data_IF_378718887924
#
_entry.id   IF_378718887924
#
_cell.length_a   1.000
_cell.length_b   1.000
_cell.length_c   1.000
_cell.angle_alpha   90.00
_cell.angle_beta   90.00
_cell.angle_gamma   90.00
#
_symmetry.space_group_name_H-M   'P 1'
#
loop_
_entity.id
_entity.type
_entity.pdbx_description
1 polymer ?
#
# COMPACT_ATOMS: atom_id res chain seq x y z
N UNK A 1 -58.69 9.68 -68.02
CA UNK A 1 -59.63 8.72 -67.50
C UNK A 1 -58.80 7.53 -66.62
N UNK A 2 -58.54 7.80 -64.72
CA UNK A 2 -59.39 7.24 -64.11
C UNK A 2 -58.77 5.63 -63.98
N UNK A 3 -58.12 4.95 -63.10
CA UNK A 3 -58.42 5.36 -61.59
C UNK A 3 -57.80 4.22 -60.78
N UNK A 4 -56.76 4.70 -60.13
CA UNK A 4 -57.05 4.62 -58.74
C UNK A 4 -56.36 3.44 -58.00
N UNK A 5 -56.14 4.03 -56.04
CA UNK A 5 -55.12 3.23 -55.33
C UNK A 5 -55.89 2.48 -54.57
N UNK A 6 -55.60 1.42 -53.46
CA UNK A 6 -54.38 1.90 -52.45
C UNK A 6 -53.88 0.91 -51.77
N UNK A 7 -52.59 1.47 -51.33
CA UNK A 7 -52.19 0.63 -49.88
C UNK A 7 -52.18 -0.60 -49.80
N UNK A 8 -50.52 -1.10 -49.07
CA UNK A 8 -50.37 -1.63 -48.00
C UNK A 8 -48.74 -1.62 -47.47
N UNK A 9 -48.43 -0.99 -46.74
CA UNK A 9 -47.47 -0.85 -45.73
C UNK A 9 -46.78 -2.66 -45.07
N UNK A 10 -46.36 -3.14 -44.99
CA UNK A 10 -45.39 -3.61 -44.44
C UNK A 10 -44.60 -3.26 -42.93
N UNK A 11 -44.87 -4.04 -41.97
CA UNK A 11 -44.64 -3.52 -40.93
C UNK A 11 -43.33 -3.55 -40.35
N UNK A 12 -42.98 -2.52 -39.77
CA UNK A 12 -41.62 -2.49 -38.59
C UNK A 12 -41.65 -4.05 -37.64
N UNK A 13 -40.82 -4.91 -38.22
CA UNK A 13 -40.49 -5.85 -37.67
C UNK A 13 -38.80 -5.76 -37.07
N UNK A 14 -38.71 -5.79 -35.52
CA UNK A 14 -37.77 -6.03 -34.88
C UNK A 14 -36.77 -5.19 -34.56
N UNK A 15 -36.97 -4.12 -33.88
CA UNK A 15 -35.54 -3.51 -32.65
C UNK A 15 -35.46 -4.12 -32.14
N UNK A 16 -35.00 -5.06 -31.98
CA UNK A 16 -34.46 -6.27 -30.85
C UNK A 16 -33.79 -4.80 -29.85
N UNK A 17 -34.74 -4.74 -28.37
CA UNK A 17 -34.08 -4.33 -27.42
C UNK A 17 -32.65 -4.65 -27.01
N UNK A 18 -31.57 -4.39 -26.94
CA UNK A 18 -30.25 -5.20 -26.43
C UNK A 18 -31.00 -4.66 -24.81
N UNK A 19 -31.30 -5.74 -24.68
CA UNK A 19 -31.76 -5.67 -22.69
C UNK A 19 -30.58 -5.24 -22.18
N UNK A 20 -30.57 -4.40 -21.79
CA UNK A 20 -29.30 -3.67 -20.60
C UNK A 20 -28.32 -4.72 -20.15
N UNK A 21 -27.58 -4.79 -20.65
CA UNK A 21 -26.77 -5.63 -19.42
C UNK A 21 -26.63 -5.44 -18.02
N UNK A 22 -27.28 -6.26 -17.09
CA UNK A 22 -27.92 -6.10 -15.67
C UNK A 22 -26.45 -5.52 -15.27
N UNK A 23 -26.95 -3.38 -14.64
CA UNK A 23 -25.85 -3.49 -13.55
C UNK A 23 -26.00 -4.23 -12.19
N UNK A 24 -24.77 -5.29 -12.63
CA UNK A 24 -24.30 -5.76 -10.97
C UNK A 24 -23.46 -4.70 -10.53
N UNK A 25 -23.84 -4.24 -9.74
CA UNK A 25 -23.78 -2.89 -8.94
C UNK A 25 -22.00 -2.62 -8.81
N UNK A 26 -21.77 -1.69 -9.26
CA UNK A 26 -20.18 -0.98 -9.22
C UNK A 26 -20.11 -1.79 -7.57
N UNK A 27 -20.62 -1.46 -6.73
CA UNK A 27 -20.18 -2.05 -5.23
C UNK A 27 -19.55 -3.67 -5.15
N UNK A 28 -20.89 -4.57 -6.11
CA UNK A 28 -20.25 -6.08 -6.17
C UNK A 28 -18.71 -6.47 -7.13
N UNK A 29 -18.22 -5.40 -7.77
CA UNK A 29 -17.44 -5.28 -8.60
C UNK A 29 -16.27 -4.43 -7.78
N UNK A 30 -16.42 -3.84 -7.06
CA UNK A 30 -15.46 -2.76 -6.16
C UNK A 30 -15.14 -4.42 -4.45
N UNK A 31 -16.09 -4.94 -4.54
CA UNK A 31 -16.24 -5.85 -3.23
C UNK A 31 -15.66 -7.10 -3.80
N UNK A 32 -15.77 -7.96 -5.37
CA UNK A 32 -14.50 -8.47 -5.80
C UNK A 32 -13.19 -8.29 -6.19
N UNK A 33 -12.74 -7.06 -6.34
CA UNK A 33 -11.00 -6.49 -6.20
C UNK A 33 -11.02 -6.34 -5.02
N UNK A 34 -11.78 -6.71 -4.00
CA UNK A 34 -10.94 -7.29 -3.31
C UNK A 34 -11.33 -8.67 -2.87
N UNK A 35 -11.09 -8.97 -4.05
CA UNK A 35 -10.39 -10.52 -3.88
C UNK A 35 -8.97 -10.78 -3.70
N UNK A 36 -8.20 -11.64 -2.57
CA UNK A 36 -7.33 -12.08 -1.81
C UNK A 36 -6.33 -11.59 -2.90
N UNK A 37 -5.64 -10.08 -2.55
CA UNK A 37 -4.24 -9.48 -2.75
C UNK A 37 -3.35 -10.68 -2.00
N UNK A 38 -2.61 -10.90 -3.04
CA UNK A 38 -1.31 -11.64 -2.49
C UNK A 38 -0.63 -10.50 -1.83
N UNK A 39 0.19 -10.94 -0.55
CA UNK A 39 0.75 -10.59 0.55
C UNK A 39 2.14 -10.89 -0.31
N UNK A 40 3.00 -9.21 0.12
CA UNK A 40 4.59 -8.93 0.37
C UNK A 40 4.78 -8.77 1.46
N UNK A 41 6.20 -9.30 1.75
CA UNK A 41 6.32 -8.84 3.36
C UNK A 41 8.11 -7.77 2.93
N UNK A 42 7.99 -6.94 3.86
CA UNK A 42 9.11 -5.93 3.22
C UNK A 42 9.28 -5.28 5.33
N UNK A 43 10.57 -5.78 5.19
CA UNK A 43 11.37 -5.53 6.69
C UNK A 43 12.35 -4.25 6.43
N UNK A 44 11.89 -2.96 7.07
CA UNK A 44 12.63 -1.90 7.23
C UNK A 44 13.96 -2.09 7.99
N UNK A 45 14.64 -0.90 7.37
CA UNK A 45 16.04 -1.48 8.01
C UNK A 45 15.53 -0.27 8.74
N UNK A 46 16.32 -0.35 10.06
CA UNK A 46 16.95 -1.38 11.00
C UNK A 46 15.99 -2.33 11.85
N UNK A 47 15.47 -1.31 12.78
CA UNK A 47 14.41 -2.05 13.35
C UNK A 47 13.49 -3.25 13.06
N UNK A 48 12.74 -2.95 11.58
CA UNK A 48 12.12 -3.69 11.41
C UNK A 48 12.66 -5.53 11.38
N UNK A 49 14.44 -5.51 11.82
CA UNK A 49 15.02 -6.78 11.58
C UNK A 49 14.18 -7.44 13.00
N UNK A 50 13.66 -7.10 14.03
CA UNK A 50 13.20 -7.29 14.89
C UNK A 50 11.80 -8.38 14.75
N UNK A 51 11.12 -7.82 13.72
CA UNK A 51 10.30 -8.64 13.10
C UNK A 51 10.61 -10.10 12.19
N UNK A 52 11.76 -10.40 12.27
CA UNK A 52 12.38 -11.39 11.64
C UNK A 52 11.85 -12.75 12.16
N UNK A 53 11.88 -13.38 13.64
CA UNK A 53 11.08 -14.40 14.35
C UNK A 53 10.03 -14.59 14.28
N UNK A 54 9.16 -13.09 14.66
CA UNK A 54 7.69 -13.29 14.06
C UNK A 54 7.05 -13.74 13.06
N UNK A 55 8.09 -13.05 11.96
CA UNK A 55 7.70 -13.34 10.21
C UNK A 55 7.85 -15.12 10.22
N UNK A 56 8.81 -15.28 10.34
CA UNK A 56 9.00 -16.71 9.87
C UNK A 56 8.59 -17.93 11.31
N UNK A 57 8.59 -17.82 12.49
CA UNK A 57 8.24 -18.67 13.38
C UNK A 57 6.35 -18.57 13.52
N UNK A 58 6.19 -17.69 13.95
CA UNK A 58 4.71 -17.09 13.97
C UNK A 58 3.59 -17.02 12.80
N UNK A 59 4.38 -16.57 11.74
CA UNK A 59 3.07 -16.30 10.70
C UNK A 59 4.08 -17.30 9.57
N UNK A 60 4.94 -17.98 9.51
CA UNK A 60 5.13 -19.40 8.37
C UNK A 60 5.77 -18.57 7.47
N UNK A 61 6.27 -16.89 7.04
CA UNK A 61 6.38 -16.38 6.34
C UNK A 61 8.02 -16.03 5.96
N UNK A 62 8.27 -16.85 4.79
CA UNK A 62 9.78 -16.79 5.04
C UNK A 62 10.48 -16.10 3.02
N UNK A 63 9.40 -15.58 2.48
CA UNK A 63 8.98 -15.07 1.74
C UNK A 63 9.17 -13.50 2.33
N UNK A 64 9.78 -12.72 2.75
CA UNK A 64 10.59 -11.39 2.57
C UNK A 64 11.54 -10.62 1.68
N UNK A 65 11.21 -9.50 1.55
CA UNK A 65 12.07 -8.45 1.06
C UNK A 65 12.57 -7.95 2.33
N UNK A 66 13.64 -6.91 2.12
CA UNK A 66 14.34 -5.74 2.65
C UNK A 66 13.52 -4.27 2.19
N UNK A 67 13.40 -3.59 2.82
CA UNK A 67 12.86 -1.81 2.10
C UNK A 67 14.05 -0.95 3.34
N UNK A 68 14.51 0.19 2.45
CA UNK A 68 14.97 0.90 3.62
C UNK A 68 14.26 2.84 3.56
N UNK A 69 13.29 2.90 4.55
CA UNK A 69 12.80 4.03 4.85
C UNK A 69 13.12 4.40 5.69
N UNK A 70 14.07 5.27 5.34
CA UNK A 70 14.88 5.95 7.21
C UNK A 70 14.39 7.30 7.32
N UNK A 71 14.06 6.81 8.88
CA UNK A 71 13.21 8.27 9.64
C UNK A 71 14.20 9.59 9.65
N UNK A 72 15.47 9.57 9.50
CA UNK A 72 16.22 10.39 9.34
C UNK A 72 16.21 11.15 7.87
N UNK A 73 15.79 10.38 6.76
CA UNK A 73 15.56 11.68 6.15
C UNK A 73 14.34 12.10 6.25
N UNK A 74 13.35 11.27 6.67
CA UNK A 74 12.12 11.84 6.53
C UNK A 74 11.96 13.49 7.80
N UNK A 75 13.23 13.15 8.70
CA UNK A 75 12.86 14.60 9.25
C UNK A 75 13.74 15.56 9.10
N UNK A 76 14.53 15.68 8.16
CA UNK A 76 15.26 16.59 7.48
C UNK A 76 14.42 16.93 6.50
N UNK A 77 13.47 16.36 6.00
CA UNK A 77 12.04 16.32 4.98
C UNK A 77 12.73 16.23 3.64
N UNK A 78 13.61 15.43 3.35
CA UNK A 78 14.75 14.72 2.57
C UNK A 78 13.63 13.37 1.47
N UNK A 79 12.31 13.82 1.52
CA UNK A 79 11.80 12.78 0.97
C UNK A 79 12.18 12.56 -0.39
N UNK A 80 12.99 13.27 -1.33
CA UNK A 80 13.43 12.96 -2.88
C UNK A 80 14.49 11.56 -2.79
N UNK A 81 15.39 12.38 -1.69
CA UNK A 81 16.22 11.19 -1.16
C UNK A 81 15.88 9.72 -0.87
N UNK A 82 14.67 9.48 0.08
CA UNK A 82 14.17 8.50 0.68
C UNK A 82 13.65 7.79 -0.98
N UNK A 83 12.98 8.26 -1.94
CA UNK A 83 12.03 7.92 -2.90
C UNK A 83 13.29 7.04 -3.57
N UNK A 84 14.36 7.44 -3.68
CA UNK A 84 15.60 7.34 -4.65
C UNK A 84 16.24 5.69 -4.08
N UNK A 85 15.90 5.95 -2.61
CA UNK A 85 16.42 4.69 -1.72
C UNK A 85 15.17 3.68 -1.77
N UNK A 86 14.12 3.75 -2.52
CA UNK A 86 13.32 2.62 -2.52
C UNK A 86 13.31 1.66 -3.11
N UNK A 87 13.53 0.13 -3.04
CA UNK A 87 13.61 -1.40 -3.33
C UNK A 87 12.31 -1.32 -4.52
N UNK A 88 13.24 -1.87 -5.61
CA UNK A 88 12.68 -1.92 -7.58
C UNK A 88 11.50 -3.34 -7.19
N UNK A 89 11.91 -3.71 -6.06
CA UNK A 89 10.64 -5.09 -6.19
C UNK A 89 9.45 -4.51 -4.99
N UNK A 90 9.46 -3.71 -4.36
CA UNK A 90 8.52 -2.67 -3.73
C UNK A 90 7.56 -1.81 -4.54
N UNK A 91 8.07 -1.58 -5.21
CA UNK A 91 7.62 -0.64 -6.39
C UNK A 91 7.13 -1.30 -7.24
N UNK A 92 7.83 -2.39 -7.90
CA UNK A 92 6.76 -3.62 -8.69
C UNK A 92 5.86 -3.91 -8.31
N UNK A 93 5.79 -4.51 -7.11
CA UNK A 93 5.13 -5.41 -6.23
C UNK A 93 3.50 -4.33 -5.91
N UNK A 94 3.99 -2.86 -5.88
CA UNK A 94 2.97 -1.63 -5.72
C UNK A 94 2.49 -2.27 -6.82
N UNK A 95 2.95 -1.51 -7.92
CA UNK A 95 2.65 -1.27 -9.49
C UNK A 95 1.72 -2.44 -9.55
N UNK A 96 1.68 -3.67 -9.37
CA UNK A 96 1.05 -4.58 -9.90
C UNK A 96 -0.25 -5.13 -8.75
N UNK A 97 -0.24 -4.05 -7.90
CA UNK A 97 -1.79 -4.10 -6.77
C UNK A 97 -1.55 -5.37 -5.65
N UNK A 98 -0.33 -5.48 -5.60
CA UNK A 98 -0.28 -6.64 -4.25
C UNK A 98 0.03 -5.77 -3.18
N UNK A 99 -0.73 -6.37 -2.13
CA UNK A 99 -0.48 -5.45 -0.71
C UNK A 99 0.68 -5.98 -0.14
N UNK A 100 1.59 -4.58 0.21
CA UNK A 100 3.01 -5.04 0.55
C UNK A 100 2.79 -4.11 2.42
N UNK A 101 3.35 -5.21 2.89
CA UNK A 101 3.38 -5.05 3.79
C UNK A 101 4.78 -4.73 5.01
N UNK A 102 4.87 -3.61 4.96
CA UNK A 102 6.29 -2.75 5.61
C UNK A 102 6.22 -3.00 7.21
N UNK A 103 7.08 -3.96 7.70
CA UNK A 103 7.76 -3.95 9.22
C UNK A 103 8.52 -3.67 10.06
N UNK A 104 8.18 -2.44 10.88
CA UNK A 104 9.39 -1.57 11.31
C UNK A 104 8.76 -1.50 12.86
N UNK A 105 9.79 -1.11 13.37
CA UNK A 105 10.04 -1.23 15.23
C UNK A 105 10.28 0.09 15.33
N UNK A 106 9.39 0.93 16.11
CA UNK A 106 9.70 2.29 16.37
C UNK A 106 10.18 2.04 17.80
N UNK A 107 11.25 3.49 18.15
CA UNK A 107 11.38 3.74 19.37
C UNK A 107 10.55 4.13 20.77
N UNK A 108 11.21 3.37 21.51
CA UNK A 108 9.76 3.10 23.08
C UNK A 108 9.03 4.09 23.30
N UNK A 109 8.91 5.14 22.66
CA UNK A 109 7.74 6.47 22.86
C UNK A 109 6.63 5.62 22.90
N UNK A 110 6.44 4.74 22.93
CA UNK A 110 4.57 4.08 22.85
C UNK A 110 3.99 4.32 24.27
N UNK A 111 4.88 4.25 25.14
CA UNK A 111 4.38 5.40 26.50
C UNK A 111 3.71 6.48 26.21
N UNK A 112 3.92 6.81 25.76
CA UNK A 112 3.34 8.40 25.18
C UNK A 112 2.02 8.08 24.14
N UNK A 113 1.49 6.88 23.98
CA UNK A 113 0.68 6.78 22.78
C UNK A 113 1.25 7.25 21.38
N UNK A 114 2.40 7.53 20.88
CA UNK A 114 3.04 7.45 19.26
C UNK A 114 3.35 6.56 19.03
N UNK A 115 3.79 5.64 19.10
CA UNK A 115 4.49 4.38 18.72
C UNK A 115 4.21 4.08 17.30
N UNK A 116 3.68 4.67 15.96
CA UNK A 116 4.16 4.85 14.59
C UNK A 116 5.30 5.03 14.77
N UNK A 117 6.46 4.09 13.99
CA UNK A 117 7.52 4.87 13.94
C UNK A 117 7.05 5.78 12.19
N UNK A 118 8.11 7.31 11.91
CA UNK A 118 7.95 8.24 11.22
C UNK A 118 8.57 7.59 10.20
N UNK A 119 9.12 6.68 9.57
CA UNK A 119 9.07 5.82 8.51
C UNK A 119 7.98 5.05 8.05
N UNK A 120 6.79 4.57 9.03
CA UNK A 120 5.24 4.22 8.26
C UNK A 120 4.76 5.94 8.53
N UNK A 121 4.14 6.63 9.80
CA UNK A 121 3.14 7.86 9.16
C UNK A 121 3.88 8.66 8.80
N UNK A 122 4.92 9.00 8.33
CA UNK A 122 5.28 9.83 7.29
C UNK A 122 5.72 9.30 6.18
N UNK A 123 6.67 8.19 5.96
CA UNK A 123 7.31 7.82 5.02
C UNK A 123 6.29 7.15 4.06
N UNK A 124 6.09 6.07 4.40
CA UNK A 124 4.81 5.26 3.84
C UNK A 124 3.52 6.04 3.22
N UNK A 125 3.31 6.92 4.07
CA UNK A 125 2.13 7.76 3.88
C UNK A 125 2.61 8.54 2.66
N UNK A 126 4.18 9.07 2.67
CA UNK A 126 4.27 9.94 1.32
C UNK A 126 4.76 9.21 0.72
N UNK A 127 5.15 7.82 0.39
CA UNK A 127 5.13 7.10 -0.63
C UNK A 127 3.68 6.73 -1.29
N UNK A 128 2.84 6.13 -0.65
CA UNK A 128 1.23 6.15 -1.32
C UNK A 128 1.21 7.42 -1.88
N UNK A 129 0.91 8.44 -1.62
CA UNK A 129 0.79 9.61 -1.87
C UNK A 129 1.59 10.08 -3.29
N UNK A 130 2.90 10.01 -3.20
CA UNK A 130 3.77 10.28 -4.35
C UNK A 130 3.17 9.26 -5.60
N UNK A 131 3.50 7.70 -5.08
CA UNK A 131 2.93 6.82 -6.36
C UNK A 131 1.50 7.41 -6.79
N UNK A 132 0.85 7.18 -5.84
CA UNK A 132 -1.12 7.51 -6.82
C UNK A 132 -1.48 8.60 -7.64
N UNK A 133 -0.17 9.92 -6.90
CA UNK A 133 -0.49 11.24 -7.77
C UNK A 133 0.02 10.66 -9.18
N UNK A 134 1.01 10.37 -9.01
CA UNK A 134 1.80 9.74 -10.64
C UNK A 134 1.50 8.55 -11.81
N UNK A 135 0.88 7.48 -10.65
CA UNK A 135 0.26 6.11 -11.31
C UNK A 135 -1.21 6.72 -11.56
N UNK A 136 -2.25 7.08 -10.85
CA UNK A 136 -3.46 7.65 -11.08
C UNK A 136 -3.89 8.99 -10.47
N UNK A 137 -3.98 10.02 -12.14
CA UNK A 137 -4.04 11.06 -12.41
C UNK A 137 -5.57 11.26 -12.37
N UNK A 138 -6.17 10.55 -13.31
CA UNK A 138 -7.56 10.77 -12.99
C UNK A 138 -8.20 10.40 -12.02
N UNK A 139 -7.27 9.66 -10.84
CA UNK A 139 -7.85 9.55 -9.38
C UNK A 139 -8.73 7.75 -9.58
N UNK A 140 -9.20 7.67 -8.06
CA UNK A 140 -9.77 6.52 -7.81
C UNK A 140 -11.23 6.97 -7.59
N UNK A 141 -12.08 7.58 -8.37
CA UNK A 141 -13.41 7.95 -8.91
C UNK A 141 -13.24 9.28 -7.36
N UNK A 142 -14.86 10.06 -7.25
CA UNK A 142 -14.51 11.32 -7.10
C UNK A 142 -14.71 11.24 -4.96
N UNK A 143 -15.39 9.82 -5.22
CA UNK A 143 -15.86 9.48 -3.89
C UNK A 143 -14.22 8.99 -3.03
N UNK A 144 -13.54 8.83 -3.19
CA UNK A 144 -12.07 7.57 -3.05
C UNK A 144 -11.19 8.94 -3.03
N UNK A 145 -11.79 10.01 -4.06
CA UNK A 145 -10.66 11.38 -3.99
C UNK A 145 -10.55 12.47 -2.45
N UNK A 146 -11.87 12.32 -1.93
CA UNK A 146 -12.36 13.08 -1.11
C UNK A 146 -11.56 11.94 0.12
N UNK A 147 -11.42 11.06 0.52
CA UNK A 147 -11.33 10.10 1.66
C UNK A 147 -9.93 9.74 1.28
N UNK A 148 -9.13 10.19 0.99
CA UNK A 148 -7.34 9.68 0.43
C UNK A 148 -6.22 11.16 0.52
N UNK A 149 -7.39 12.08 0.83
CA UNK A 149 -6.20 13.16 1.39
C UNK A 149 -4.59 13.00 2.33
N UNK A 150 -3.85 13.17 2.09
CA UNK A 150 -2.63 12.91 3.27
C UNK A 150 -2.90 13.84 4.25
N UNK A 151 -3.30 12.61 5.35
CA UNK A 151 -3.16 13.43 7.02
C UNK A 151 -1.97 13.02 7.47
N UNK A 152 -1.12 13.72 8.33
CA UNK A 152 -0.32 13.49 9.21
C UNK A 152 -0.46 13.45 10.41
N UNK A 153 -0.37 13.13 11.65
CA UNK A 153 -0.38 13.84 12.64
C UNK A 153 -1.45 14.72 13.11
N UNK A 154 -2.98 14.67 12.74
CA UNK A 154 -4.22 15.47 12.18
C UNK A 154 -3.74 16.72 11.03
N UNK A 155 -2.65 16.81 10.42
CA UNK A 155 -2.59 17.86 9.82
C UNK A 155 -2.61 17.21 8.12
N UNK A 156 -3.71 17.85 7.55
CA UNK A 156 -3.41 17.67 5.94
C UNK A 156 -1.74 18.02 5.37
N UNK A 157 -1.63 17.42 4.38
CA UNK A 157 -0.23 17.69 3.98
C UNK A 157 -0.01 17.68 2.37
N UNK A 158 -1.15 17.69 1.85
CA UNK A 158 -1.39 17.69 0.35
C UNK A 158 -0.54 18.84 -0.18
N UNK A 159 -1.28 20.29 0.22
CA UNK A 159 -0.26 20.98 -0.51
C UNK A 159 1.21 21.01 -0.43
N UNK A 160 1.51 20.69 0.94
CA UNK A 160 3.01 21.07 0.95
C UNK A 160 3.26 19.43 -0.15
N UNK A 161 2.87 18.04 0.28
CA UNK A 161 3.83 17.45 -0.70
C UNK A 161 3.96 17.43 -1.93
N UNK A 162 2.37 17.95 -2.44
CA UNK A 162 2.29 18.46 -4.29
C UNK A 162 3.60 19.02 -4.27
N UNK A 163 3.76 20.23 -3.93
CA UNK A 163 4.83 21.41 -4.10
C UNK A 163 6.05 20.60 -3.94
N UNK A 164 6.11 19.37 -3.03
CA UNK A 164 7.73 18.38 -2.46
C UNK A 164 8.17 18.12 -3.74
N UNK A 165 7.01 17.65 -4.53
CA UNK A 165 6.55 16.44 -5.85
C UNK A 165 7.05 17.28 -6.92
N UNK A 166 6.72 18.55 -6.83
CA UNK A 166 6.98 19.12 -8.50
C UNK A 166 8.75 19.76 -8.21
N UNK A 167 9.22 19.79 -7.00
CA UNK A 167 10.40 20.18 -6.68
C UNK A 167 11.50 18.85 -7.02
N UNK A 168 10.75 17.57 -6.83
CA UNK A 168 12.03 16.75 -6.89
C UNK A 168 12.80 16.77 -8.65
N UNK A 169 13.92 16.43 -8.58
CA UNK A 169 15.05 15.88 -9.57
C UNK A 169 14.02 15.19 -10.61
N UNK A 170 15.14 15.05 -11.80
CA UNK A 170 14.43 14.11 -12.69
C UNK A 170 14.81 12.84 -12.51
N UNK A 171 15.51 12.10 -12.01
CA UNK A 171 15.58 10.70 -11.42
C UNK A 171 14.76 10.61 -10.61
N UNK A 172 13.74 10.69 -9.59
CA UNK A 172 13.15 10.66 -8.68
C UNK A 172 11.71 10.63 -9.25
N UNK A 173 11.55 11.61 -10.05
CA UNK A 173 10.51 11.72 -11.02
C UNK A 173 10.63 10.28 -12.12
N UNK A 174 11.49 10.18 -12.67
CA UNK A 174 11.62 9.07 -13.64
C UNK A 174 11.84 7.59 -12.93
N UNK A 175 11.92 7.44 -11.96
CA UNK A 175 11.98 6.48 -10.90
C UNK A 175 10.67 6.22 -10.41
N UNK A 176 9.57 7.19 -9.71
CA UNK A 176 8.17 6.95 -9.34
C UNK A 176 7.74 6.39 -11.24
N UNK A 177 7.72 7.04 -12.21
CA UNK A 177 7.06 7.06 -13.19
C UNK A 177 7.43 5.75 -14.55
N UNK A 178 8.50 4.51 -13.86
CA UNK A 178 9.44 4.12 -14.52
C UNK A 178 7.91 2.68 -14.13
N UNK A 179 7.35 2.47 -12.80
CA UNK A 179 6.55 1.23 -12.73
C UNK A 179 5.58 1.60 -13.17
N UNK A 180 4.97 2.72 -13.57
CA UNK A 180 3.32 3.09 -14.12
C UNK A 180 3.16 2.31 -15.05
N UNK A 181 3.68 1.75 -16.24
CA UNK A 181 4.02 0.85 -16.92
C UNK A 181 3.32 -0.45 -16.82
N UNK A 182 3.59 -0.82 -16.07
CA UNK A 182 3.85 -2.47 -15.40
C UNK A 182 2.19 -2.50 -14.87
N UNK A 183 1.07 -1.17 -14.37
CA UNK A 183 -0.08 -1.49 -13.69
C UNK A 183 -1.28 -1.95 -14.67
N UNK A 184 -1.92 -3.33 -13.74
CA UNK A 184 -2.95 -3.52 -14.52
C UNK A 184 -4.00 -2.81 -14.48
N UNK A 185 -5.08 -3.16 -15.40
CA UNK A 185 -6.33 -2.33 -15.93
C UNK A 185 -7.14 -1.92 -14.45
N UNK A 186 -7.14 -3.73 -14.23
CA UNK A 186 -7.71 -3.60 -13.00
C UNK A 186 -7.81 -2.78 -11.31
N UNK A 187 -6.26 -2.49 -11.35
CA UNK A 187 -5.54 -2.20 -10.03
C UNK A 187 -5.61 -0.44 -9.67
N UNK A 188 -6.17 -0.20 -9.25
CA UNK A 188 -6.62 1.44 -8.92
C UNK A 188 -6.15 2.16 -7.94
N UNK A 189 -5.32 1.88 -7.01
CA UNK A 189 -4.99 2.15 -5.70
C UNK A 189 -3.43 1.37 -5.33
N UNK A 190 -2.71 2.04 -4.53
CA UNK A 190 -1.43 1.83 -4.00
C UNK A 190 -1.84 0.85 -2.76
N UNK A 191 -1.35 0.10 -2.45
CA UNK A 191 -1.57 -0.49 -1.19
C UNK A 191 -0.42 -1.29 -0.48
N UNK A 192 -0.61 -0.11 0.20
CA UNK A 192 0.87 -0.09 1.75
C UNK A 192 0.12 -0.49 2.96
N UNK A 193 0.71 -0.88 3.36
CA UNK A 193 0.44 -1.37 4.81
C UNK A 193 1.83 -1.40 5.78
N UNK A 194 1.46 -0.23 6.82
CA UNK A 194 2.43 -0.64 7.75
C UNK A 194 2.31 -1.59 9.11
N UNK A 195 3.19 -2.45 9.52
CA UNK A 195 3.04 -3.19 10.90
C UNK A 195 4.31 -2.50 11.89
N UNK A 196 4.05 -2.47 13.25
CA UNK A 196 4.74 -1.89 13.62
C UNK A 196 4.55 -1.95 15.44
N UNK A 197 5.56 -2.43 16.14
CA UNK A 197 5.65 -2.44 17.43
C UNK A 197 6.76 -1.34 18.27
N UNK A 198 7.03 -1.26 19.50
CA UNK A 198 7.95 -0.66 20.19
C UNK A 198 9.23 -1.74 19.76
N UNK A 199 10.23 -0.85 19.52
CA UNK A 199 11.48 -1.25 19.52
C UNK A 199 12.11 -1.64 20.89
N UNK A 200 12.45 -3.01 21.42
CA UNK A 200 13.34 -3.13 22.58
C UNK A 200 14.81 -3.98 22.75
N UNK A 201 15.48 -3.49 21.40
CA UNK A 201 17.08 -3.17 21.21
C UNK A 201 17.44 -1.36 20.51
N UNK A 202 16.88 -0.89 20.74
CA UNK A 202 17.25 0.43 20.50
C UNK A 202 18.59 0.22 20.11
N UNK A 203 19.37 0.38 18.87
CA UNK A 203 21.00 0.96 18.51
C UNK A 203 21.36 -0.27 18.97
N UNK A 204 20.87 -1.51 19.23
CA UNK A 204 21.68 -2.69 19.80
C UNK A 204 21.96 -3.77 18.04
N UNK A 205 23.54 -2.79 17.17
CA UNK A 205 23.69 -3.56 16.23
C UNK A 205 24.12 -5.30 16.40
N UNK A 206 24.07 -5.41 17.62
CA UNK A 206 25.27 -7.17 17.36
C UNK A 206 23.82 -7.90 17.75
N UNK A 207 22.78 -7.36 18.32
CA UNK A 207 21.41 -8.15 18.43
C UNK A 207 20.46 -8.41 16.85
N UNK A 208 20.89 -7.25 16.37
CA UNK A 208 20.36 -7.30 14.92
C UNK A 208 21.17 -7.90 14.13
N UNK A 209 22.13 -8.21 14.36
CA UNK A 209 23.19 -9.31 13.26
C UNK A 209 23.20 -10.53 13.86
N UNK A 210 22.78 -10.68 15.22
CA UNK A 210 22.70 -12.37 15.43
C UNK A 210 20.96 -12.87 14.45
N UNK A 211 20.50 -12.22 15.18
CA UNK A 211 18.59 -12.05 13.99
C UNK A 211 19.17 -12.79 12.78
N UNK A 212 20.11 -11.91 11.95
CA UNK A 212 19.65 -11.89 10.43
C UNK A 212 20.57 -12.95 10.59
N UNK A 213 21.80 -13.43 11.25
CA UNK A 213 22.76 -14.63 10.70
C UNK A 213 21.72 -15.50 11.36
N UNK A 214 21.00 -16.19 12.11
CA UNK A 214 20.45 -16.96 12.73
C UNK A 214 19.62 -17.21 11.66
N UNK A 215 18.56 -15.90 11.30
CA UNK A 215 17.31 -16.22 9.94
C UNK A 215 17.94 -16.95 8.83
N UNK A 216 19.07 -16.02 7.93
CA UNK A 216 19.70 -16.63 7.16
C UNK A 216 20.36 -17.75 6.37
N UNK A 217 21.23 -18.39 7.85
CA UNK A 217 21.69 -19.07 7.97
C UNK A 217 21.85 -20.45 9.15
N UNK A 218 21.16 -20.21 9.98
CA UNK A 218 19.68 -21.49 10.79
C UNK A 218 19.49 -22.59 10.41
N UNK A 219 19.37 -23.86 10.66
CA UNK A 219 18.79 -24.98 10.38
C UNK A 219 17.23 -24.99 10.36
N UNK A 220 16.92 -24.24 10.01
CA UNK A 220 15.59 -23.72 9.74
C UNK A 220 14.88 -24.66 8.57
N UNK A 221 14.16 -25.71 8.66
CA UNK A 221 14.27 -27.48 8.19
C UNK A 221 13.30 -26.77 7.22
N UNK A 222 12.87 -27.52 6.10
CA UNK A 222 11.98 -27.49 5.07
C UNK A 222 10.21 -27.21 5.54
N UNK A 223 10.12 -26.08 6.03
CA UNK A 223 8.63 -25.76 6.28
C UNK A 223 8.01 -24.98 5.21
N UNK A 224 7.21 -25.07 4.29
CA UNK A 224 6.32 -24.37 3.49
C UNK A 224 6.27 -23.07 3.70
N UNK A 225 6.72 -22.43 2.75
CA UNK A 225 6.15 -20.73 2.79
C UNK A 225 4.39 -20.52 3.13
N UNK A 226 4.06 -19.69 4.09
CA UNK A 226 2.95 -19.71 4.24
C UNK A 226 2.20 -18.74 3.52
N UNK A 227 1.77 -18.68 2.07
CA UNK A 227 0.87 -17.82 1.56
C UNK A 227 -0.53 -17.18 2.33
N UNK A 228 -0.51 -15.68 2.08
CA UNK A 228 -1.76 -15.31 2.89
C UNK A 228 -2.49 -14.23 2.34
N UNK A 229 -3.36 -14.19 2.30
CA UNK A 229 -4.47 -13.20 1.48
C UNK A 229 -4.12 -11.79 2.33
N UNK A 230 -5.06 -10.09 2.03
CA UNK A 230 -4.81 -9.64 2.59
C UNK A 230 -5.29 -9.71 3.67
N UNK A 231 -6.45 -9.78 3.97
CA UNK A 231 -7.82 -10.12 5.63
C UNK A 231 -6.53 -11.29 6.06
N UNK A 232 -6.21 -12.58 5.80
CA UNK A 232 -5.68 -13.63 6.55
C UNK A 232 -5.09 -12.66 7.37
N UNK A 233 -3.78 -12.23 6.77
CA UNK A 233 -2.57 -11.53 7.07
C UNK A 233 -2.61 -10.27 7.95
N UNK A 234 -3.61 -9.62 8.13
CA UNK A 234 -4.14 -8.40 8.84
C UNK A 234 -4.80 -9.30 10.18
N UNK A 235 -5.54 -10.35 10.20
CA UNK A 235 -5.90 -11.33 11.38
C UNK A 235 -4.80 -11.83 12.07
N UNK A 236 -3.66 -12.36 11.39
CA UNK A 236 -2.84 -13.12 12.01
C UNK A 236 -2.25 -12.04 13.13
N UNK A 237 -1.92 -11.23 12.31
CA UNK A 237 -0.64 -9.74 12.69
C UNK A 237 -1.83 -9.30 13.58
N UNK A 238 -2.71 -9.01 14.27
CA UNK A 238 -3.85 -8.38 15.03
C UNK A 238 -3.69 -9.55 16.17
N UNK A 239 -4.31 -11.00 16.00
CA UNK A 239 -3.69 -11.99 16.81
C UNK A 239 -2.24 -12.02 17.36
N UNK A 240 -1.48 -11.61 16.92
CA UNK A 240 -0.08 -11.31 17.22
C UNK A 240 0.13 -10.08 18.02
N UNK A 241 -0.81 -9.20 18.51
CA UNK A 241 -0.69 -7.78 19.48
C UNK A 241 0.25 -6.68 18.40
N UNK A 242 0.25 -6.84 17.09
CA UNK A 242 1.04 -6.09 16.53
C UNK A 242 -0.22 -4.69 16.02
N UNK A 243 0.30 -3.43 15.84
CA UNK A 243 -0.55 -2.36 15.26
C UNK A 243 -0.16 -2.74 13.59
N UNK A 244 -1.05 -1.86 13.42
CA UNK A 244 -1.32 -2.00 11.96
C UNK A 244 -1.58 -0.37 11.23
N UNK A 245 -1.14 0.11 10.20
CA UNK A 245 -1.12 1.42 10.05
C UNK A 245 -1.38 1.52 8.36
N UNK A 246 -2.49 1.86 8.30
CA UNK A 246 -3.36 2.61 7.31
C UNK A 246 -2.94 3.35 6.27
N UNK A 247 -1.82 3.27 5.29
CA UNK A 247 -1.79 4.44 4.78
C UNK A 247 -2.48 5.02 4.20
N UNK A 248 -2.89 5.97 3.57
CA UNK A 248 -4.56 6.86 3.51
C UNK A 248 -5.58 6.82 4.08
N UNK A 249 -5.27 6.57 5.73
CA UNK A 249 -6.76 6.33 6.23
C UNK A 249 -6.56 7.07 7.34
N UNK A 250 -8.09 7.62 7.69
CA UNK A 250 -7.61 9.02 8.65
C UNK A 250 -6.79 8.32 10.10
N UNK A 251 -6.15 8.57 10.65
CA UNK A 251 -5.14 8.62 12.33
C UNK A 251 -6.20 8.33 13.29
N UNK A 252 -6.63 7.46 13.79
CA UNK A 252 -7.20 7.04 14.92
C UNK A 252 -6.86 8.14 15.90
N UNK A 253 -7.86 8.68 16.25
CA UNK A 253 -8.56 10.37 17.45
C UNK A 253 -6.99 10.40 18.44
N UNK A 254 -6.67 9.06 19.00
CA UNK A 254 -5.69 8.51 19.92
C UNK A 254 -4.66 9.34 19.62
N UNK A 255 -4.23 9.10 18.38
CA UNK A 255 -2.50 9.57 17.96
C UNK A 255 -2.34 10.96 17.80
N UNK A 256 -3.59 11.86 18.39
CA UNK A 256 -3.78 13.00 18.11
C UNK A 256 -3.56 14.03 19.36
N UNK A 257 -3.58 13.17 20.54
CA UNK A 257 -3.51 13.85 21.84
C UNK A 257 -1.79 14.58 22.17
N UNK A 258 -2.43 16.19 21.77
CA UNK A 258 -1.26 17.27 22.38
C UNK A 258 -0.31 16.93 23.79
#
# INVERSE_FOLDING_TARGET
MLAGAPRARPRDVGARRRRPASRGSVAARTRAAAASRECRHYVNLKNGIEALPTLRDDLGVRSYEFVRIQSSLLENGDCEKMILELDASLLLNLALGRSCFVWDFGSRDVVKGRGNPRALWYGAEFIRYALRKEWFPEGVGDAARRENVPVVRGKQVEREWATKLTMFGRSAKRKIRYYRQFIPDDVRDVRLIGVYRPTTHDDDAEYYREVLLRHEFGDGGDVPDVVRDERETIEAIKRLSYNIFFAGVEEPAWLNQK
#
